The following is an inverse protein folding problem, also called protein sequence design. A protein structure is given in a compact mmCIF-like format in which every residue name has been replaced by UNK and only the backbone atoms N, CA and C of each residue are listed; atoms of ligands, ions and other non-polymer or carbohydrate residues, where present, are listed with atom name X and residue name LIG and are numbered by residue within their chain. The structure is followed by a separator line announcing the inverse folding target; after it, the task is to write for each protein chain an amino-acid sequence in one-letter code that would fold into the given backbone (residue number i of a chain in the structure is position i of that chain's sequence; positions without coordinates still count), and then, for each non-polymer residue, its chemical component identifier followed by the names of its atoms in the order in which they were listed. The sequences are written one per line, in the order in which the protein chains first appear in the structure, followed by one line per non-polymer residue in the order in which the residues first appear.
data_IF_546901916109
#
_entry.id   IF_546901916109
#
_cell.length_a   1.000
_cell.length_b   1.000
_cell.length_c   1.000
_cell.angle_alpha   90.00
_cell.angle_beta   90.00
_cell.angle_gamma   90.00
#
_symmetry.space_group_name_H-M   'P 1'
#
loop_
_entity.id
_entity.type
_entity.pdbx_description
1 polymer ?
#
# COMPACT_ATOMS: atom_id res chain seq x y z
N UNK A 1 15.83 32.03 -13.45
CA UNK A 1 16.45 31.81 -12.00
C UNK A 1 15.08 31.85 -10.77
N UNK A 2 14.34 32.91 -11.01
CA UNK A 2 12.91 32.89 -10.09
C UNK A 2 12.04 32.26 -10.29
N UNK A 3 11.59 31.44 -11.43
CA UNK A 3 10.25 30.97 -12.14
C UNK A 3 10.61 29.50 -11.51
N UNK A 4 11.61 29.07 -11.77
CA UNK A 4 12.24 27.51 -11.26
C UNK A 4 11.44 27.56 -9.76
N UNK A 5 12.55 28.70 -9.12
CA UNK A 5 11.80 28.46 -7.38
C UNK A 5 10.45 28.53 -6.80
N UNK A 6 10.36 29.33 -8.07
CA UNK A 6 8.26 29.72 -7.57
C UNK A 6 7.94 28.35 -7.88
N UNK A 7 8.20 27.20 -9.16
CA UNK A 7 7.22 26.23 -9.04
C UNK A 7 8.05 25.15 -7.86
N UNK A 8 8.66 25.04 -7.92
CA UNK A 8 9.41 24.16 -7.12
C UNK A 8 8.75 24.20 -5.45
N UNK A 9 8.80 25.76 -4.43
CA UNK A 9 8.11 26.19 -3.79
C UNK A 9 6.71 26.02 -3.93
N UNK A 10 5.68 26.10 -4.90
CA UNK A 10 4.34 26.04 -5.07
C UNK A 10 4.07 24.21 -5.13
N UNK A 11 4.57 23.24 -5.76
CA UNK A 11 4.73 21.87 -5.40
C UNK A 11 5.08 21.40 -4.20
N UNK A 12 5.94 22.13 -3.33
CA UNK A 12 6.27 21.93 -1.71
C UNK A 12 5.24 22.16 -1.08
N UNK A 13 4.81 23.15 -1.14
CA UNK A 13 3.78 23.73 -0.21
C UNK A 13 2.37 23.11 -0.72
N UNK A 14 1.88 22.82 -1.68
CA UNK A 14 0.91 21.89 -2.23
C UNK A 14 0.93 20.54 -1.38
N UNK A 15 2.05 19.61 -1.86
CA UNK A 15 2.55 18.28 -0.98
C UNK A 15 2.34 18.30 0.42
N UNK A 16 3.04 19.56 1.36
CA UNK A 16 2.54 19.51 2.25
C UNK A 16 1.50 20.13 3.07
N UNK A 17 0.53 20.69 2.33
CA UNK A 17 -0.98 20.89 2.31
C UNK A 17 -1.80 19.30 2.60
N UNK A 18 -1.47 18.75 1.60
CA UNK A 18 -1.92 17.38 1.28
C UNK A 18 -1.14 16.20 2.55
N UNK A 19 0.16 16.41 2.82
CA UNK A 19 0.43 15.53 4.04
C UNK A 19 -0.41 15.73 5.28
N UNK A 20 0.19 17.29 5.50
CA UNK A 20 -0.45 17.59 6.94
C UNK A 20 -2.19 17.37 6.81
N UNK A 21 -3.19 17.67 5.92
CA UNK A 21 -4.25 17.26 5.89
C UNK A 21 -4.37 16.07 5.91
N UNK A 22 -3.75 15.06 5.80
CA UNK A 22 -3.72 14.08 5.45
C UNK A 22 -3.40 13.10 7.13
N UNK A 23 -1.87 13.72 8.01
CA UNK A 23 -2.06 13.37 9.11
C UNK A 23 -3.12 13.61 10.08
N UNK A 24 -3.54 15.13 9.91
CA UNK A 24 -4.78 15.52 10.84
C UNK A 24 -6.35 14.67 10.77
N UNK A 25 -6.84 13.86 9.53
CA UNK A 25 -7.16 13.16 8.95
C UNK A 25 -7.38 12.17 9.67
N UNK A 26 -6.01 11.27 9.86
CA UNK A 26 -5.55 9.77 10.75
C UNK A 26 -5.64 10.10 11.90
N UNK A 27 -5.14 11.49 12.65
CA UNK A 27 -5.21 12.04 13.92
C UNK A 27 -7.10 11.92 14.22
N UNK A 28 -7.95 12.04 13.49
CA UNK A 28 -9.19 11.98 13.80
C UNK A 28 -9.94 10.58 13.99
N UNK A 29 -8.98 9.67 12.83
CA UNK A 29 -9.12 8.45 12.97
C UNK A 29 -9.22 7.57 14.11
N UNK A 30 -7.84 8.06 14.79
CA UNK A 30 -7.04 7.86 15.86
C UNK A 30 -7.95 7.91 16.71
N UNK A 31 -8.41 9.44 17.07
CA UNK A 31 -8.81 10.08 18.42
C UNK A 31 -10.67 8.91 18.45
N UNK A 32 -10.99 8.01 17.70
CA UNK A 32 -11.51 7.14 17.89
C UNK A 32 -11.42 5.99 18.95
N UNK A 33 -10.05 5.29 19.16
CA UNK A 33 -9.28 4.32 19.81
C UNK A 33 -10.04 3.99 20.96
N UNK A 34 -11.03 4.82 21.66
CA UNK A 34 -11.11 4.81 23.49
C UNK A 34 -12.72 3.60 23.09
N UNK A 35 -13.19 3.78 21.67
CA UNK A 35 -14.24 2.55 21.64
C UNK A 35 -13.80 1.21 20.73
N UNK A 36 -13.02 1.49 20.16
CA UNK A 36 -12.55 0.14 19.54
C UNK A 36 -10.67 -0.32 19.71
N UNK A 37 -11.33 -1.69 19.30
CA UNK A 37 -10.21 -2.83 19.22
C UNK A 37 -8.72 -2.07 18.58
N UNK A 38 -7.57 -1.84 18.84
CA UNK A 38 -6.58 -1.82 18.15
C UNK A 38 -6.47 -2.38 16.86
N UNK A 39 -6.59 -3.66 16.28
CA UNK A 39 -6.65 -4.24 14.78
C UNK A 39 -7.76 -3.34 14.16
N UNK A 40 -9.00 -3.26 14.45
CA UNK A 40 -9.79 -2.55 13.92
C UNK A 40 -9.57 -1.38 13.41
N UNK A 41 -8.53 -0.44 14.27
CA UNK A 41 -8.05 0.89 13.86
C UNK A 41 -6.64 0.42 12.90
N UNK A 42 -6.04 -0.62 13.24
CA UNK A 42 -5.19 -0.96 11.89
C UNK A 42 -5.54 -0.94 10.46
N UNK A 43 -6.61 -1.79 10.68
CA UNK A 43 -7.51 -1.98 9.55
C UNK A 43 -7.79 -0.94 8.44
N UNK A 44 -8.67 0.01 9.52
CA UNK A 44 -9.20 1.53 8.79
C UNK A 44 -7.97 2.45 8.83
N UNK A 45 -6.90 2.45 9.34
CA UNK A 45 -5.21 3.15 9.20
C UNK A 45 -5.00 2.86 7.74
N UNK A 46 -5.02 1.27 7.14
CA UNK A 46 -4.37 0.88 5.66
C UNK A 46 -5.38 1.27 5.23
N UNK A 47 -6.88 0.98 4.97
CA UNK A 47 -7.59 1.28 3.99
C UNK A 47 -7.74 3.13 4.00
N UNK A 48 -7.45 4.09 5.05
CA UNK A 48 -6.81 5.09 4.78
C UNK A 48 -5.51 5.72 4.32
N UNK A 49 -4.41 4.69 4.55
CA UNK A 49 -3.28 5.20 4.02
C UNK A 49 -2.84 4.61 2.97
N UNK A 50 -3.50 3.59 1.92
CA UNK A 50 -3.93 3.27 0.49
C UNK A 50 -4.54 4.75 0.17
N UNK A 51 -5.59 4.99 0.33
CA UNK A 51 -6.01 6.12 -0.39
C UNK A 51 -5.59 7.35 -0.22
N UNK A 52 -4.42 7.97 0.79
CA UNK A 52 -3.52 9.01 0.50
C UNK A 52 -2.43 8.90 0.04
N UNK A 53 -1.52 7.24 -0.25
CA UNK A 53 -0.79 7.14 -1.17
C UNK A 53 -1.13 7.03 -2.84
N UNK A 54 -2.67 6.87 -3.32
CA UNK A 54 -2.90 6.89 -4.21
C UNK A 54 -3.42 8.59 -4.61
N UNK A 55 -4.18 9.19 -3.27
CA UNK A 55 -3.79 11.06 -4.17
C UNK A 55 -2.84 11.68 -3.82
N UNK A 56 -1.49 11.22 -2.72
CA UNK A 56 -0.28 11.72 -3.28
C UNK A 56 0.09 11.40 -4.61
N UNK A 57 0.13 10.34 -5.34
CA UNK A 57 -0.06 9.75 -6.97
C UNK A 57 -0.52 10.82 -7.67
N UNK A 58 -1.75 10.80 -7.67
CA UNK A 58 -2.60 12.09 -8.71
C UNK A 58 -1.85 13.49 -8.34
N UNK A 59 -2.09 13.23 -7.60
CA UNK A 59 -1.19 14.79 -6.96
C UNK A 59 0.09 15.61 -7.93
N UNK A 60 1.09 14.04 -7.30
CA UNK A 60 2.48 14.11 -8.44
C UNK A 60 2.21 13.73 -9.56
N UNK A 61 1.25 13.24 -10.20
CA UNK A 61 1.07 13.18 -11.34
C UNK A 61 0.32 14.68 -12.53
N UNK A 62 -0.48 14.81 -11.43
CA UNK A 62 -0.90 16.40 -12.53
C UNK A 62 -0.38 17.33 -12.63
N UNK A 63 0.87 17.73 -10.96
CA UNK A 63 2.03 18.29 -10.88
C UNK A 63 3.30 18.37 -12.15
N UNK A 64 3.56 16.99 -12.42
CA UNK A 64 4.19 16.44 -13.60
C UNK A 64 3.85 17.33 -15.02
N UNK A 65 2.52 17.12 -15.18
CA UNK A 65 1.52 17.70 -16.25
C UNK A 65 1.93 19.12 -16.40
N UNK A 66 1.36 19.62 -15.10
CA UNK A 66 1.85 21.21 -14.77
C UNK A 66 3.43 21.49 -15.36
N UNK A 67 4.19 21.22 -15.24
CA UNK A 67 5.91 21.45 -15.01
C UNK A 67 6.47 20.96 -16.01
N UNK A 68 5.90 19.88 -17.12
CA UNK A 68 6.44 19.25 -18.03
C UNK A 68 7.62 18.69 -17.62
N UNK A 69 7.76 18.19 -16.41
CA UNK A 69 8.99 17.80 -15.75
C UNK A 69 8.59 16.04 -15.78
N UNK A 70 9.43 14.82 -16.71
CA UNK A 70 8.71 13.65 -16.27
C UNK A 70 9.42 13.12 -15.03
N UNK A 71 8.28 13.10 -14.34
CA UNK A 71 8.82 11.99 -13.29
C UNK A 71 8.56 9.99 -13.24
N UNK A 72 9.35 9.99 -14.28
CA UNK A 72 9.10 8.93 -14.80
C UNK A 72 10.49 8.52 -14.65
N UNK A 73 10.55 7.17 -13.99
CA UNK A 73 12.52 6.47 -14.06
C UNK A 73 12.62 6.15 -15.38
N UNK A 74 12.10 5.95 -16.13
CA UNK A 74 12.59 5.32 -17.73
C UNK A 74 11.71 6.56 -18.55
N UNK A 75 12.73 6.90 -19.62
CA UNK A 75 12.70 7.48 -20.81
C UNK A 75 11.94 6.70 -22.11
N UNK A 76 11.50 5.58 -21.79
CA UNK A 76 10.43 4.91 -22.59
C UNK A 76 9.05 4.82 -23.27
N UNK A 77 8.56 5.74 -24.18
CA UNK A 77 7.34 5.82 -24.25
C UNK A 77 6.26 4.86 -24.40
N UNK A 78 6.88 3.39 -24.69
CA UNK A 78 6.11 2.00 -24.41
C UNK A 78 6.45 2.14 -22.80
N UNK A 79 7.06 2.12 -21.89
CA UNK A 79 6.57 1.46 -20.73
C UNK A 79 5.62 1.64 -19.84
N UNK A 80 5.04 0.55 -19.74
CA UNK A 80 3.86 0.18 -18.53
C UNK A 80 4.00 0.82 -17.30
N UNK A 81 2.76 1.51 -17.02
CA UNK A 81 2.77 2.43 -15.39
C UNK A 81 3.30 1.80 -14.54
N UNK A 82 3.63 0.72 -14.62
CA UNK A 82 4.09 0.07 -13.42
C UNK A 82 5.68 0.00 -13.40
N UNK A 83 6.18 0.08 -14.45
CA UNK A 83 7.92 0.88 -14.53
C UNK A 83 8.13 2.10 -14.24
N UNK A 84 7.12 2.86 -14.70
CA UNK A 84 7.51 4.45 -14.34
C UNK A 84 6.73 4.93 -13.12
N UNK A 85 6.53 3.78 -12.57
CA UNK A 85 6.28 4.24 -10.64
C UNK A 85 6.34 3.16 -9.86
N UNK A 86 7.60 2.20 -9.70
CA UNK A 86 7.58 1.31 -8.77
C UNK A 86 7.48 1.49 -7.70
N UNK A 87 7.61 2.47 -6.99
CA UNK A 87 8.03 3.35 -5.69
C UNK A 87 6.28 2.63 -5.25
N UNK A 88 5.89 3.72 -6.42
CA UNK A 88 4.18 3.62 -5.56
C UNK A 88 3.26 2.18 -5.73
N UNK A 89 3.98 1.40 -6.55
CA UNK A 89 3.52 0.11 -6.38
C UNK A 89 3.97 -0.45 -5.23
N UNK A 90 5.27 -1.25 -5.03
CA UNK A 90 5.59 -1.14 -3.64
C UNK A 90 5.15 -0.90 -2.62
N UNK A 91 4.95 0.53 -2.19
CA UNK A 91 3.97 1.06 -1.41
C UNK A 91 3.19 0.42 -0.87
N UNK A 92 1.79 0.34 -2.03
CA UNK A 92 0.41 -0.21 -2.17
C UNK A 92 0.41 -1.67 -1.69
N UNK A 93 1.50 -2.60 -1.98
CA UNK A 93 1.42 -3.65 -1.79
C UNK A 93 1.70 -3.62 -0.47
N UNK A 94 3.18 -3.04 -0.13
CA UNK A 94 3.17 -3.41 1.79
C UNK A 94 1.89 -3.07 2.49
N UNK A 95 1.36 -1.97 2.06
CA UNK A 95 0.24 -1.57 3.09
C UNK A 95 -1.12 -2.50 2.79
N UNK A 96 -1.27 -2.83 1.47
CA UNK A 96 -1.85 -4.07 1.71
C UNK A 96 -1.67 -5.61 2.13
N UNK A 97 -0.54 -5.93 2.30
CA UNK A 97 0.39 -6.93 2.98
C UNK A 97 0.03 -6.51 4.27
N UNK A 98 0.34 -5.86 5.11
CA UNK A 98 -0.25 -5.28 6.71
C UNK A 98 -1.72 -5.69 6.98
N UNK A 99 -2.48 -4.92 5.88
CA UNK A 99 -4.18 -4.86 6.02
C UNK A 99 -4.38 -6.47 5.81
N UNK A 100 -3.59 -7.65 5.40
CA UNK A 100 -4.75 -9.00 5.54
C UNK A 100 -4.00 -9.55 6.09
N UNK A 101 -2.41 -9.24 6.61
CA UNK A 101 -2.15 -9.71 8.09
C UNK A 101 -3.20 -9.58 9.11
N UNK A 102 -3.09 -7.96 9.27
CA UNK A 102 -4.03 -7.62 10.46
C UNK A 102 -5.74 -8.33 10.43
N UNK A 103 -6.01 -8.42 9.31
CA UNK A 103 -7.13 -9.23 8.78
C UNK A 103 -7.33 -10.47 9.24
N UNK A 104 -6.47 -11.16 9.04
CA UNK A 104 -5.89 -12.03 9.49
C UNK A 104 -6.01 -12.62 11.27
N UNK A 105 -5.11 -12.42 11.86
CA UNK A 105 -5.27 -11.92 12.93
C UNK A 105 -6.67 -11.57 13.83
N UNK A 106 -7.08 -10.59 13.66
CA UNK A 106 -8.62 -10.20 13.81
C UNK A 106 -9.53 -11.18 14.10
N UNK A 107 -9.20 -12.31 12.48
CA UNK A 107 -10.42 -13.26 12.35
C UNK A 107 -9.58 -14.23 13.67
N UNK A 108 -8.14 -14.29 13.56
CA UNK A 108 -8.28 -15.93 14.68
C UNK A 108 -8.43 -15.34 16.53
N UNK A 109 -8.46 -13.74 16.47
CA UNK A 109 -8.82 -13.28 17.65
C UNK A 109 -10.82 -13.52 18.50
N UNK A 110 -11.37 -13.30 17.18
CA UNK A 110 -12.62 -13.62 16.91
C UNK A 110 -13.19 -15.38 17.04
N UNK A 111 -12.35 -16.18 16.19
CA UNK A 111 -12.42 -17.56 16.81
C UNK A 111 -12.01 -17.82 17.71
N UNK A 112 -11.05 -17.55 18.90
CA UNK A 112 -10.61 -17.60 20.03
C UNK A 112 -11.54 -17.06 20.83
N UNK A 113 -12.47 -16.45 20.57
CA UNK A 113 -13.39 -16.09 21.66
C UNK A 113 -14.75 -17.40 21.65
N UNK A 114 -15.12 -17.52 20.21
CA UNK A 114 -15.73 -18.89 20.04
C UNK A 114 -15.62 -20.13 20.23
N UNK A 115 -14.12 -20.46 20.33
CA UNK A 115 -13.68 -21.43 21.21
C UNK A 115 -14.02 -21.72 22.51
N UNK A 116 -13.32 -20.32 23.27
CA UNK A 116 -14.01 -20.62 24.90
C UNK A 116 -15.41 -20.95 24.90
N UNK A 117 -16.51 -20.43 23.75
CA UNK A 117 -18.01 -20.68 24.65
C UNK A 117 -18.25 -22.14 23.81
N UNK A 118 -17.13 -22.74 23.34
CA UNK A 118 -17.13 -23.80 22.41
C UNK A 118 -16.27 -25.10 22.90
N UNK A 119 -16.28 -25.26 24.22
CA UNK A 119 -14.88 -25.46 24.93
C UNK A 119 -15.15 -27.17 24.93
N UNK A 120 -15.48 -27.96 24.01
CA UNK A 120 -15.82 -29.48 23.55
C UNK A 120 -15.22 -29.82 22.69
N UNK A 121 -14.16 -29.29 21.42
CA UNK A 121 -13.64 -30.02 20.65
C UNK A 121 -11.91 -29.42 20.03
N UNK A 122 -11.51 -30.26 20.95
CA UNK A 122 -9.98 -29.90 21.02
C UNK A 122 -8.84 -30.85 20.45
N UNK A 123 -8.64 -30.74 19.34
CA UNK A 123 -7.86 -30.91 18.02
C UNK A 123 -7.90 -29.76 16.80
N UNK A 124 -8.62 -29.37 16.90
CA UNK A 124 -9.03 -29.08 14.83
C UNK A 124 -8.40 -27.46 15.20
N UNK A 125 -8.58 -26.72 16.23
CA UNK A 125 -8.02 -25.02 16.35
C UNK A 125 -6.93 -24.98 15.86
N UNK A 126 -5.78 -25.93 16.20
CA UNK A 126 -4.59 -25.27 15.51
C UNK A 126 -4.18 -25.83 14.36
N UNK A 127 -4.80 -26.59 13.84
CA UNK A 127 -4.70 -27.02 11.68
C UNK A 127 -5.44 -25.94 11.01
N UNK A 128 -6.47 -25.04 11.86
CA UNK A 128 -7.22 -24.08 11.19
C UNK A 128 -6.05 -22.65 10.92
N UNK A 129 -5.30 -22.45 12.56
CA UNK A 129 -4.51 -21.38 12.68
C UNK A 129 -3.31 -21.88 11.45
N UNK A 130 -2.63 -22.69 11.27
CA UNK A 130 -1.50 -23.17 10.80
C UNK A 130 -1.74 -23.41 8.48
N UNK A 131 -3.10 -23.80 8.67
CA UNK A 131 -3.29 -23.73 7.05
C UNK A 131 -3.63 -22.35 6.99
N UNK A 132 -4.56 -21.87 7.73
CA UNK A 132 -5.11 -20.21 7.21
C UNK A 132 -3.53 -19.64 6.94
N UNK A 133 -2.47 -19.53 7.70
CA UNK A 133 -1.12 -19.08 8.06
C UNK A 133 -0.60 -19.45 6.89
N UNK A 134 -0.30 -20.37 6.65
CA UNK A 134 0.32 -20.88 5.01
C UNK A 134 -0.39 -20.64 4.19
N UNK A 135 -2.00 -20.52 3.89
CA UNK A 135 -2.18 -19.88 2.82
C UNK A 135 -2.17 -18.26 2.56
N UNK A 136 -2.23 -17.40 3.49
CA UNK A 136 -1.68 -15.86 3.36
C UNK A 136 -0.42 -15.75 3.05
N UNK A 137 0.67 -16.39 3.70
CA UNK A 137 2.01 -16.50 3.21
C UNK A 137 1.98 -16.65 2.12
N UNK A 138 1.80 -17.76 1.08
CA UNK A 138 1.93 -18.50 -0.41
C UNK A 138 1.19 -17.23 -0.98
N UNK A 139 0.17 -16.69 -0.87
CA UNK A 139 -0.31 -15.48 -1.16
C UNK A 139 -0.11 -13.98 -1.28
N UNK A 140 0.97 -13.57 -0.53
CA UNK A 140 1.81 -12.68 -0.33
C UNK A 140 3.46 -13.11 -1.01
N UNK A 141 3.63 -13.83 -1.27
CA UNK A 141 5.06 -14.46 -1.81
C UNK A 141 4.48 -14.31 -3.39
N UNK A 142 3.32 -15.38 -3.50
CA UNK A 142 3.11 -15.23 -5.14
C UNK A 142 2.83 -13.75 -5.14
N UNK A 143 2.13 -13.27 -4.79
CA UNK A 143 2.13 -11.74 -5.24
C UNK A 143 3.06 -11.07 -5.47
N UNK A 144 4.23 -11.20 -4.59
CA UNK A 144 5.84 -10.51 -4.52
C UNK A 144 6.18 -11.18 -6.08
N UNK A 145 6.29 -12.44 -6.30
CA UNK A 145 7.11 -12.90 -7.58
C UNK A 145 6.37 -12.68 -8.76
N UNK A 146 5.17 -12.16 -8.39
CA UNK A 146 4.19 -11.47 -9.62
C UNK A 146 4.40 -10.65 -9.86
N UNK A 147 4.82 -9.51 -8.94
CA UNK A 147 5.16 -7.99 -9.20
C UNK A 147 6.88 -8.01 -9.51
N UNK A 148 7.51 -8.77 -9.16
CA UNK A 148 9.26 -8.75 -9.40
C UNK A 148 8.97 -9.02 -11.19
N UNK A 149 8.42 -10.18 -11.52
CA UNK A 149 8.64 -10.69 -12.96
C UNK A 149 7.70 -9.86 -13.75
N UNK A 150 6.96 -9.08 -13.45
CA UNK A 150 6.40 -8.11 -14.03
C UNK A 150 7.44 -6.84 -14.12
N UNK A 151 8.34 -6.46 -13.29
CA UNK A 151 9.22 -5.58 -13.00
C UNK A 151 10.65 -5.89 -13.48
N UNK A 152 10.81 -7.15 -13.65
CA UNK A 152 12.31 -7.39 -14.78
C UNK A 152 11.71 -8.45 -16.25
N UNK A 153 10.50 -8.45 -16.83
CA UNK A 153 10.13 -8.68 -17.83
C UNK A 153 10.12 -7.89 -18.72
N UNK A 154 9.73 -6.53 -17.92
CA UNK A 154 9.87 -5.16 -18.39
C UNK A 154 11.15 -4.51 -18.63
N UNK A 155 12.21 -4.97 -17.69
CA UNK A 155 13.56 -4.56 -18.24
C UNK A 155 14.42 -5.26 -19.66
N UNK A 156 14.10 -6.97 -19.47
CA UNK A 156 14.21 -7.22 -20.60
C UNK A 156 13.25 -6.93 -22.36
N UNK A 157 12.58 -6.56 -21.81
CA UNK A 157 11.62 -6.39 -22.89
C UNK A 157 12.40 -4.59 -23.82
N UNK A 158 13.38 -4.17 -22.65
CA UNK A 158 13.26 -2.84 -23.27
C UNK A 158 15.06 -2.87 -23.75
N UNK A 159 15.81 -4.20 -23.18
CA UNK A 159 16.56 -4.46 -24.03
C UNK A 159 16.83 -5.18 -25.19
N UNK A 160 15.75 -6.06 -26.08
CA UNK A 160 15.42 -6.39 -27.00
C UNK A 160 14.87 -5.18 -28.29
N UNK A 161 14.63 -4.12 -27.57
CA UNK A 161 14.06 -3.02 -28.78
C UNK A 161 14.75 -2.13 -28.97
N UNK A 162 16.07 -2.47 -28.33
CA UNK A 162 17.35 -0.70 -28.11
C UNK A 162 18.55 -1.04 -29.49
N UNK A 163 17.97 -1.90 -30.38
CA UNK A 163 18.86 -1.88 -31.83
C UNK A 163 17.67 -1.71 -33.12
#
# INVERSE_FOLDING_TARGET
MNEQLIKLVSIFTALAFLLFGGISSLDNIFSGIDKTSILKLLMIGCIWGICLVNLIFVFLFCVSKMTRLNFASTSNPDGTIFQKYPIFWWTNYIIISIFLISAFFYFLVEIRYMEWLLKKMHKEAGIVFLLGGCVLLALIVKMKSVLVEKCNNALHKNEKNGD
#
